data_IF_598496654486
#
_entry.id   IF_598496654486
#
_cell.length_a   1.000
_cell.length_b   1.000
_cell.length_c   1.000
_cell.angle_alpha   90.00
_cell.angle_beta   90.00
_cell.angle_gamma   90.00
#
_symmetry.space_group_name_H-M   'P 1'
#
loop_
_entity.id
_entity.type
_entity.pdbx_description
1 polymer ?
#
# COMPACT_ATOMS: atom_id res chain seq x y z
N UNK A 1 25.74 14.28 17.82
CA UNK A 1 25.12 14.51 16.35
C UNK A 1 23.69 15.08 17.34
N UNK A 2 23.29 16.13 16.72
CA UNK A 2 21.86 16.90 17.22
C UNK A 2 20.89 16.49 16.58
N UNK A 3 20.25 15.74 17.58
CA UNK A 3 18.97 15.39 17.41
C UNK A 3 17.50 15.74 16.50
N UNK A 4 18.21 16.37 15.61
CA UNK A 4 16.55 16.99 14.83
C UNK A 4 15.31 16.42 15.25
N UNK A 5 14.70 17.01 15.79
CA UNK A 5 13.15 16.28 15.96
C UNK A 5 12.67 16.50 14.91
N UNK A 6 12.11 15.38 14.45
CA UNK A 6 11.51 15.54 12.96
C UNK A 6 10.01 16.02 13.07
N UNK A 7 9.71 16.94 12.26
CA UNK A 7 8.24 17.66 12.14
C UNK A 7 7.24 16.45 12.21
N UNK A 8 6.17 16.32 12.65
CA UNK A 8 4.87 15.54 12.46
C UNK A 8 4.39 15.00 11.35
N UNK A 9 4.67 16.81 10.57
CA UNK A 9 4.52 16.72 9.06
C UNK A 9 5.00 16.09 8.09
N UNK A 10 6.74 16.09 8.42
CA UNK A 10 7.39 15.23 7.55
C UNK A 10 7.38 13.92 7.98
N UNK A 11 7.34 13.25 8.96
CA UNK A 11 6.43 11.80 9.50
C UNK A 11 5.78 11.39 8.67
N UNK A 12 4.45 11.95 8.60
CA UNK A 12 3.06 12.08 8.42
C UNK A 12 3.27 11.71 6.66
N UNK A 13 4.17 12.55 6.06
CA UNK A 13 4.54 12.64 4.70
C UNK A 13 4.99 11.23 4.28
N UNK A 14 6.54 10.93 4.94
CA UNK A 14 7.09 10.04 4.53
C UNK A 14 6.19 8.65 5.00
N UNK A 15 5.43 8.59 5.89
CA UNK A 15 4.50 7.57 5.86
C UNK A 15 3.55 7.18 4.48
N UNK A 16 2.73 8.40 4.17
CA UNK A 16 1.51 8.36 3.44
C UNK A 16 2.95 8.11 1.94
N UNK A 17 3.77 8.48 1.47
CA UNK A 17 4.54 8.83 0.29
C UNK A 17 5.06 7.54 -0.08
N UNK A 18 5.79 6.39 1.24
CA UNK A 18 6.19 5.45 0.95
C UNK A 18 4.47 4.10 1.07
N UNK A 19 3.22 4.32 1.43
CA UNK A 19 1.99 3.40 1.46
C UNK A 19 1.94 3.97 0.08
N UNK A 20 1.92 4.81 -0.95
CA UNK A 20 1.40 5.52 -1.64
C UNK A 20 2.10 4.33 -2.99
N UNK A 21 3.49 4.64 -2.62
CA UNK A 21 4.54 4.22 -3.68
C UNK A 21 4.57 2.24 -3.55
N UNK A 22 4.69 2.49 -2.30
CA UNK A 22 4.46 0.49 -1.81
C UNK A 22 3.48 -0.29 -2.62
N UNK A 23 1.92 0.50 -2.65
CA UNK A 23 0.60 -0.25 -3.06
C UNK A 23 0.56 0.25 -4.40
N UNK A 24 1.19 1.11 -5.34
CA UNK A 24 1.00 1.22 -6.38
C UNK A 24 1.94 0.15 -6.91
N UNK A 25 3.48 -0.10 -6.63
CA UNK A 25 4.38 -1.16 -7.08
C UNK A 25 3.62 -2.15 -6.68
N UNK A 26 3.43 -2.67 -5.81
CA UNK A 26 1.79 -4.14 -5.57
C UNK A 26 0.92 -3.86 -6.71
N UNK A 27 0.17 -2.96 -6.80
CA UNK A 27 -0.84 -2.96 -7.84
C UNK A 27 -0.78 -3.30 -9.43
N UNK A 28 0.62 -2.40 -9.73
CA UNK A 28 1.23 -2.47 -10.84
C UNK A 28 1.52 -3.98 -11.20
N UNK A 29 2.59 -4.99 -10.11
CA UNK A 29 2.97 -5.96 -10.30
C UNK A 29 1.03 -7.10 -10.79
N UNK A 30 0.62 -6.90 -9.70
CA UNK A 30 -0.46 -7.90 -10.06
C UNK A 30 -1.74 -7.54 -11.12
N UNK A 31 -1.26 -6.80 -11.60
CA UNK A 31 -1.96 -6.01 -13.06
C UNK A 31 -1.05 -7.04 -14.29
N UNK A 32 -0.02 -6.54 -14.06
CA UNK A 32 1.12 -7.05 -15.29
C UNK A 32 1.15 -8.29 -15.02
N UNK A 33 1.61 -9.10 -14.01
CA UNK A 33 1.65 -10.71 -13.85
C UNK A 33 0.75 -11.45 -13.19
N UNK A 34 0.14 -10.64 -12.88
CA UNK A 34 -1.01 -11.76 -12.25
C UNK A 34 -2.24 -11.84 -12.83
N UNK A 35 -2.81 -10.67 -13.86
CA UNK A 35 -3.61 -10.93 -14.55
C UNK A 35 -4.70 -10.37 -13.82
N UNK A 36 -4.56 -9.57 -13.34
CA UNK A 36 -6.00 -8.46 -12.30
C UNK A 36 -6.80 -8.11 -12.99
N UNK A 37 -6.98 -7.51 -13.82
CA UNK A 37 -7.85 -6.77 -14.93
C UNK A 37 -8.45 -8.01 -15.28
N UNK A 38 -8.49 -9.53 -15.77
CA UNK A 38 -9.34 -10.57 -16.11
C UNK A 38 -10.08 -10.80 -14.98
N UNK A 39 -8.88 -11.33 -14.22
CA UNK A 39 -9.21 -12.01 -12.80
C UNK A 39 -10.84 -11.58 -12.02
N UNK A 40 -10.69 -10.08 -11.69
CA UNK A 40 -11.56 -8.81 -11.29
C UNK A 40 -13.02 -8.77 -12.13
N UNK A 41 -13.11 -9.00 -13.57
CA UNK A 41 -13.74 -9.18 -14.27
C UNK A 41 -14.75 -10.36 -14.32
N UNK A 42 -14.34 -11.39 -13.71
CA UNK A 42 -15.16 -12.81 -13.96
C UNK A 42 -15.77 -12.90 -12.17
N UNK A 43 -16.42 -13.65 -12.46
CA UNK A 43 -17.44 -14.07 -11.07
C UNK A 43 -16.29 -15.08 -10.50
N UNK A 44 -16.11 -15.09 -9.28
CA UNK A 44 -17.21 -14.25 -8.24
C UNK A 44 -16.49 -12.84 -7.82
N UNK A 45 -15.33 -13.12 -8.35
CA UNK A 45 -14.54 -11.70 -7.86
C UNK A 45 -15.36 -10.23 -8.61
N UNK A 46 -15.85 -10.40 -9.85
CA UNK A 46 -16.13 -8.98 -10.36
C UNK A 46 -17.60 -8.79 -9.86
N UNK A 47 -18.00 -9.79 -8.34
CA UNK A 47 -19.20 -9.26 -7.80
C UNK A 47 -18.67 -8.69 -6.37
N UNK A 48 -17.31 -8.78 -6.21
CA UNK A 48 -16.72 -8.16 -4.97
C UNK A 48 -16.12 -6.72 -5.25
N UNK A 49 -15.73 -6.11 -6.35
CA UNK A 49 -15.15 -5.76 -7.14
C UNK A 49 -15.02 -4.68 -7.85
N UNK A 50 -15.11 -3.46 -8.35
CA UNK A 50 -15.27 -2.73 -9.27
C UNK A 50 -14.24 -2.86 -10.65
N UNK A 51 -14.85 -3.26 -11.65
CA UNK A 51 -13.28 -3.50 -13.05
C UNK A 51 -12.61 -2.30 -12.81
N UNK A 52 -11.13 -2.82 -13.47
CA UNK A 52 -9.55 -1.79 -13.54
C UNK A 52 -10.45 -0.69 -14.77
N UNK A 53 -10.81 -0.50 -15.50
CA UNK A 53 -11.46 0.24 -16.25
C UNK A 53 -12.48 1.26 -15.91
N UNK A 54 -13.41 0.79 -14.17
CA UNK A 54 -13.97 2.41 -13.79
C UNK A 54 -12.44 3.26 -12.85
N UNK A 55 -13.59 4.51 -13.66
CA UNK A 55 -12.57 5.79 -13.53
C UNK A 55 -11.92 6.25 -12.29
N UNK A 56 -13.02 5.69 -10.93
CA UNK A 56 -12.59 5.46 -9.94
C UNK A 56 -11.56 4.83 -9.07
N UNK A 57 -11.86 3.35 -10.06
CA UNK A 57 -10.48 2.50 -9.51
C UNK A 57 -9.19 2.93 -10.47
N UNK A 58 -8.94 3.94 -11.23
CA UNK A 58 -7.93 4.39 -11.92
C UNK A 58 -7.65 5.27 -10.52
N UNK A 59 -7.91 5.84 -10.00
CA UNK A 59 -7.67 6.76 -8.72
C UNK A 59 -7.23 6.16 -7.79
N UNK A 60 -7.21 4.83 -7.91
CA UNK A 60 -7.19 3.89 -6.40
C UNK A 60 -5.84 4.07 -5.46
N UNK A 61 -4.61 4.09 -6.12
CA UNK A 61 -3.86 4.44 -5.67
C UNK A 61 -3.24 6.05 -4.94
N UNK A 62 -3.79 7.13 -6.01
CA UNK A 62 -3.70 8.21 -5.31
C UNK A 62 -4.72 8.28 -3.98
N UNK A 63 -6.07 7.76 -3.99
CA UNK A 63 -7.11 7.87 -2.61
C UNK A 63 -6.24 7.02 -1.40
N UNK A 64 -5.18 5.94 -1.81
CA UNK A 64 -4.51 5.49 -0.57
C UNK A 64 -3.67 6.77 0.61
N UNK A 65 -3.58 7.44 0.16
CA UNK A 65 -3.53 9.07 0.76
C UNK A 65 -4.33 8.86 2.08
N UNK A 66 -5.37 8.45 2.06
CA UNK A 66 -6.18 8.35 3.89
C UNK A 66 -5.45 7.39 4.70
N UNK A 67 -5.21 6.35 4.03
CA UNK A 67 -4.98 5.14 4.73
C UNK A 67 -3.39 5.57 4.86
N UNK A 68 -2.83 5.95 4.54
CA UNK A 68 -1.32 6.68 4.34
C UNK A 68 -1.14 7.04 5.64
N UNK A 69 -2.25 8.31 5.73
CA UNK A 69 -2.52 9.44 6.91
C UNK A 69 -2.84 8.51 8.19
N UNK A 70 -3.66 7.72 7.98
CA UNK A 70 -3.80 6.39 9.54
C UNK A 70 -2.71 5.86 9.64
N UNK A 71 -2.31 4.96 8.96
CA UNK A 71 -0.63 4.39 9.11
C UNK A 71 0.32 5.51 9.86
N UNK A 72 0.33 6.65 8.83
CA UNK A 72 1.29 7.78 10.09
C UNK A 72 0.62 8.00 11.57
N UNK A 73 -0.50 7.93 11.77
CA UNK A 73 -1.29 8.09 12.89
C UNK A 73 -0.61 7.32 13.64
N UNK A 74 -1.01 6.11 13.47
CA UNK A 74 -1.34 4.72 14.64
C UNK A 74 0.96 4.59 14.61
N UNK A 75 1.64 4.98 13.56
CA UNK A 75 3.14 4.84 13.93
C UNK A 75 3.61 5.94 14.30
N UNK A 76 3.34 6.97 14.48
CA UNK A 76 3.61 7.67 15.12
C UNK A 76 3.73 7.26 16.54
N UNK A 77 2.79 7.46 17.46
CA UNK A 77 2.81 6.29 19.04
C UNK A 77 3.79 5.45 18.88
N UNK A 78 4.40 4.81 17.77
CA UNK A 78 5.53 3.36 17.92
C UNK A 78 6.49 3.93 17.57
N UNK A 79 6.45 5.05 17.40
CA UNK A 79 8.48 5.63 16.13
C UNK A 79 9.13 5.10 16.85
N UNK A 80 9.58 5.71 18.11
CA UNK A 80 10.73 4.90 18.83
C UNK A 80 11.09 3.05 18.83
N UNK A 81 10.54 2.77 18.92
CA UNK A 81 9.96 1.22 18.86
C UNK A 81 10.74 0.96 17.11
N UNK A 82 9.52 1.37 16.19
CA UNK A 82 9.78 0.95 14.86
C UNK A 82 10.65 1.42 14.10
N UNK A 83 11.68 2.09 14.37
CA UNK A 83 12.47 3.14 13.57
C UNK A 83 13.87 3.59 14.36
N UNK A 84 13.67 3.46 15.52
CA UNK A 84 15.21 4.02 15.88
C UNK A 84 15.63 2.57 16.94
N UNK A 85 15.05 1.80 17.47
CA UNK A 85 15.36 1.01 18.07
C UNK A 85 16.01 -0.71 17.02
N UNK A 86 16.80 -1.29 17.30
CA UNK A 86 17.56 -2.50 17.13
C UNK A 86 15.86 -3.12 16.31
N UNK A 87 16.42 -4.15 15.38
CA UNK A 87 15.05 -4.98 15.37
C UNK A 87 13.65 -4.15 14.86
N UNK A 88 13.88 -2.63 14.31
CA UNK A 88 12.44 -2.33 14.40
C UNK A 88 11.44 -2.74 12.77
N UNK A 89 12.97 -2.80 11.83
CA UNK A 89 12.21 -3.15 10.71
C UNK A 89 11.61 -4.49 10.64
N UNK A 90 11.66 -5.74 11.22
CA UNK A 90 11.13 -6.95 11.12
C UNK A 90 9.55 -6.64 12.40
N UNK A 91 9.99 -5.64 13.34
CA UNK A 91 8.43 -4.82 14.15
C UNK A 91 7.16 -4.35 13.37
N UNK A 92 7.72 -3.68 12.20
CA UNK A 92 6.80 -3.11 11.22
C UNK A 92 6.44 -3.84 10.50
N UNK A 93 7.10 -4.65 9.85
CA UNK A 93 6.96 -5.95 9.16
C UNK A 93 5.25 -6.72 9.71
N UNK A 94 5.75 -7.52 11.18
CA UNK A 94 4.94 -7.71 11.51
C UNK A 94 3.84 -7.24 12.24
N UNK A 95 3.68 -6.00 12.39
CA UNK A 95 2.51 -4.90 12.71
C UNK A 95 1.93 -4.70 11.15
N UNK A 96 2.35 -4.60 10.29
CA UNK A 96 1.42 -4.40 8.82
C UNK A 96 1.32 -5.74 8.35
N UNK A 97 1.37 -6.68 8.35
CA UNK A 97 1.26 -8.10 7.91
C UNK A 97 -0.02 -8.24 9.01
N UNK A 98 0.52 -8.52 10.29
CA UNK A 98 -0.56 -9.27 11.19
C UNK A 98 -1.97 -7.87 11.51
N UNK A 99 -1.74 -6.66 11.24
CA UNK A 99 -3.28 -6.23 11.53
C UNK A 99 -3.82 -5.65 9.97
N UNK A 100 -3.24 -5.54 8.84
CA UNK A 100 -3.80 -5.25 7.67
C UNK A 100 -3.77 -6.36 6.53
N UNK A 101 -3.00 -7.46 6.74
CA UNK A 101 -3.72 -8.52 6.20
C UNK A 101 -4.09 -9.53 6.62
N UNK A 102 -3.50 -10.57 7.47
CA UNK A 102 -3.84 -11.70 8.38
C UNK A 102 -5.31 -11.17 9.44
N UNK A 103 -5.04 -10.34 9.76
CA UNK A 103 -6.33 -9.55 10.64
C UNK A 103 -7.01 -8.72 10.48
N UNK A 104 -7.07 -8.49 9.21
CA UNK A 104 -8.11 -7.30 9.03
C UNK A 104 -9.59 -7.68 9.32
N UNK A 105 -10.33 -6.73 9.73
CA UNK A 105 -11.56 -6.95 10.13
C UNK A 105 -12.03 -6.51 8.92
N UNK A 106 -13.12 -7.51 8.26
CA UNK A 106 -13.61 -8.16 6.61
C UNK A 106 -12.79 -9.04 5.96
N UNK A 107 -13.89 -9.81 5.51
CA UNK A 107 -13.69 -10.87 4.36
C UNK A 107 -12.90 -10.90 3.37
N UNK A 108 -11.90 -9.92 3.17
CA UNK A 108 -10.93 -9.72 2.11
C UNK A 108 -10.34 -11.13 1.92
N UNK A 109 -10.33 -11.40 -0.01
CA UNK A 109 -9.59 -12.10 -0.36
C UNK A 109 -8.43 -12.09 0.94
N UNK A 110 -7.44 -13.31 0.75
CA UNK A 110 -6.31 -13.72 1.53
C UNK A 110 -6.26 -13.43 3.45
N UNK A 111 -7.33 -12.83 3.87
CA UNK A 111 -7.49 -12.36 5.14
C UNK A 111 -8.11 -13.70 6.51
N UNK A 112 -7.49 -13.80 7.10
CA UNK A 112 -8.33 -14.90 8.03
C UNK A 112 -9.71 -15.01 7.97
N UNK A 113 -10.66 -13.34 7.93
CA UNK A 113 -11.88 -13.75 7.83
C UNK A 113 -12.78 -14.14 6.37
N UNK A 114 -11.76 -13.78 5.62
CA UNK A 114 -11.75 -14.17 4.14
C UNK A 114 -12.08 -16.01 3.97
N UNK A 115 -10.62 -16.54 4.55
CA UNK A 115 -10.63 -17.74 4.30
C UNK A 115 -11.94 -18.48 5.67
N UNK A 116 -12.73 -17.84 6.77
CA UNK A 116 -13.84 -18.44 7.30
C UNK A 116 -15.10 -17.92 6.94
N UNK A 117 -15.24 -16.84 6.37
CA UNK A 117 -16.82 -16.54 5.71
C UNK A 117 -17.53 -16.37 4.30
N UNK A 118 -15.85 -16.60 3.76
CA UNK A 118 -16.09 -16.70 1.80
C UNK A 118 -16.16 -17.78 1.20
N UNK A 119 -17.23 -17.85 0.19
CA UNK A 119 -17.10 -19.18 -0.47
C UNK A 119 -16.06 -19.41 -1.70
N UNK A 120 -15.07 -18.41 -1.30
CA UNK A 120 -13.99 -18.27 -2.58
C UNK A 120 -13.22 -19.47 -2.03
N UNK A 121 -13.21 -20.32 -3.76
CA UNK A 121 -11.69 -21.32 -3.81
C UNK A 121 -10.49 -20.35 -2.87
N UNK A 122 -9.41 -21.81 -2.03
CA UNK A 122 -8.51 -21.47 -1.74
C UNK A 122 -7.33 -20.80 -2.30
N UNK A 123 -7.71 -20.96 -3.82
CA UNK A 123 -6.62 -20.17 -4.62
C UNK A 123 -6.90 -19.09 -4.82
N UNK A 124 -7.81 -18.31 -4.60
CA UNK A 124 -8.23 -16.69 -4.62
C UNK A 124 -7.72 -16.66 -3.74
N UNK A 125 -7.93 -16.56 -2.36
CA UNK A 125 -6.93 -16.62 -1.03
C UNK A 125 -5.40 -16.66 -0.95
N UNK A 126 -4.98 -17.46 -1.99
CA UNK A 126 -3.32 -17.40 -2.05
C UNK A 126 -2.98 -16.58 -2.83
N UNK A 127 -3.87 -16.49 -4.04
CA UNK A 127 -3.40 -15.61 -5.00
C UNK A 127 -3.00 -13.78 -4.54
N UNK A 128 -3.44 -13.22 -3.47
CA UNK A 128 -3.00 -12.31 -3.16
C UNK A 128 -1.63 -11.95 -2.66
N UNK A 129 -1.24 -13.46 -1.93
CA UNK A 129 0.03 -13.16 -1.62
C UNK A 129 1.21 -12.87 -1.87
N UNK A 130 1.62 -13.00 -3.10
CA UNK A 130 2.71 -12.36 -4.15
C UNK A 130 2.42 -10.88 -4.22
N UNK A 131 1.39 -10.43 -4.40
CA UNK A 131 1.17 -8.94 -4.51
C UNK A 131 1.54 -8.42 -2.42
N UNK A 132 0.88 -9.02 -2.04
CA UNK A 132 0.66 -8.85 -0.91
C UNK A 132 2.04 -8.98 0.15
N UNK A 133 3.29 -9.73 -0.13
CA UNK A 133 4.50 -9.66 0.10
C UNK A 133 5.24 -8.64 -0.50
N UNK A 134 4.72 -8.44 -1.87
CA UNK A 134 5.87 -6.96 -2.60
C UNK A 134 5.54 -5.85 -1.73
N UNK A 135 4.16 -5.49 -1.66
CA UNK A 135 3.91 -4.56 -0.58
C UNK A 135 4.35 -4.33 1.05
N UNK A 136 4.25 -5.25 1.48
CA UNK A 136 4.93 -5.20 2.91
C UNK A 136 6.84 -5.48 2.81
N UNK A 137 6.57 -5.84 1.62
CA UNK A 137 8.83 -5.50 1.56
C UNK A 137 8.74 -4.15 1.00
N UNK A 138 8.29 -3.58 0.05
CA UNK A 138 8.42 -2.49 -0.28
C UNK A 138 8.46 -1.55 0.43
N UNK A 139 7.00 -1.19 0.85
CA UNK A 139 6.34 -0.15 2.25
C UNK A 139 7.26 -0.37 3.31
N UNK A 140 7.90 -1.59 4.10
CA UNK A 140 8.76 -1.60 5.22
C UNK A 140 10.08 -1.23 4.95
N UNK A 141 10.23 -1.26 4.11
CA UNK A 141 12.00 -1.54 3.74
C UNK A 141 12.15 0.07 3.01
N UNK A 142 11.21 1.27 2.15
CA UNK A 142 11.06 1.99 1.92
C UNK A 142 10.67 3.33 2.80
N UNK A 143 10.07 2.97 4.24
CA UNK A 143 9.78 3.57 5.41
C UNK A 143 10.77 3.66 6.12
N UNK A 144 10.93 2.08 6.43
CA UNK A 144 12.35 2.66 7.55
C UNK A 144 13.51 2.81 6.98
N UNK A 145 13.96 2.72 5.38
CA UNK A 145 15.09 3.34 5.28
C UNK A 145 15.20 4.87 5.21
N UNK A 146 13.80 5.14 4.88
CA UNK A 146 13.48 6.62 4.68
C UNK A 146 13.73 7.61 6.06
N UNK A 147 12.97 7.18 7.04
CA UNK A 147 12.85 7.48 8.46
C UNK A 147 14.04 7.48 9.14
N UNK A 148 15.12 6.59 8.98
CA UNK A 148 16.64 6.12 9.79
C UNK A 148 17.40 7.24 9.15
N UNK A 149 17.28 8.10 7.74
CA UNK A 149 18.61 8.30 7.26
C UNK A 149 18.07 9.57 6.29
N UNK A 150 16.80 10.15 6.70
CA UNK A 150 16.59 11.72 6.72
C UNK A 150 17.36 12.67 5.25
N UNK A 151 17.65 11.44 4.24
CA UNK A 151 18.24 11.98 2.80
C UNK A 151 17.52 12.73 2.04
N UNK A 152 18.28 13.74 1.70
CA UNK A 152 17.81 14.81 0.74
C UNK A 152 18.03 14.13 -0.08
N UNK A 153 18.65 13.23 -0.78
CA UNK A 153 18.63 12.23 -2.13
C UNK A 153 17.06 11.27 -2.00
N UNK A 154 16.93 10.96 -1.07
CA UNK A 154 16.05 9.81 -1.13
C UNK A 154 14.83 10.75 -0.72
N UNK A 155 14.70 11.60 -0.01
CA UNK A 155 13.18 12.41 -0.43
C UNK A 155 12.91 13.00 -1.87
N UNK A 156 14.42 13.94 -2.21
CA UNK A 156 13.40 13.91 -3.71
C UNK A 156 13.39 12.96 -4.77
N UNK A 157 13.85 11.96 -4.42
CA UNK A 157 13.89 10.62 -5.35
C UNK A 157 12.34 10.01 -5.10
N UNK A 158 11.72 9.80 -3.65
CA UNK A 158 10.59 9.70 -3.47
C UNK A 158 9.55 10.53 -3.75
N UNK A 159 9.84 12.02 -3.39
CA UNK A 159 8.93 13.14 -4.06
C UNK A 159 8.97 12.69 -5.73
N UNK A 160 10.27 12.84 -6.62
CA UNK A 160 9.56 12.06 -7.92
C UNK A 160 8.66 11.06 -8.21
N UNK A 161 8.48 9.82 -7.45
CA UNK A 161 8.12 9.32 -7.87
C UNK A 161 6.51 9.01 -7.19
N UNK A 162 6.25 9.69 -6.29
CA UNK A 162 4.76 10.06 -5.58
C UNK A 162 4.11 10.87 -6.76
N UNK A 163 4.84 11.77 -7.41
CA UNK A 163 4.56 13.28 -8.46
C UNK A 163 4.19 12.24 -9.95
N UNK A 164 4.90 11.62 -10.09
CA UNK A 164 4.84 10.76 -11.37
C UNK A 164 3.74 9.69 -11.70
N UNK A 165 3.45 9.04 -10.02
CA UNK A 165 2.74 8.34 -9.54
C UNK A 165 1.07 8.99 -9.86
N UNK A 166 1.29 9.79 -9.14
CA UNK A 166 -0.21 10.97 -9.52
C UNK A 166 -0.63 11.46 -10.46
N UNK A 167 0.88 12.19 -11.43
CA UNK A 167 -0.12 12.48 -12.28
C UNK A 167 -0.47 11.28 -13.55
N UNK A 168 0.26 9.76 -13.33
CA UNK A 168 -0.28 8.46 -14.28
C UNK A 168 -1.67 8.12 -13.51
N UNK A 169 -2.14 8.25 -12.21
CA UNK A 169 -3.14 8.63 -11.52
C UNK A 169 -4.04 9.49 -12.22
N UNK A 170 -3.70 10.42 -12.09
CA UNK A 170 -4.85 11.22 -13.32
C UNK A 170 -5.03 11.36 -14.46
N UNK A 171 -3.98 11.46 -15.02
CA UNK A 171 -4.27 10.90 -16.54
C UNK A 171 -5.06 9.19 -16.75
N UNK A 172 -4.82 8.49 -16.33
CA UNK A 172 -5.63 7.23 -16.16
C UNK A 172 -7.40 7.46 -15.77
N UNK A 173 -7.42 8.16 -14.83
CA UNK A 173 -8.86 8.73 -14.43
C UNK A 173 -9.71 9.69 -15.80
N UNK A 174 -8.74 10.91 -15.94
CA UNK A 174 -9.49 11.71 -17.13
C UNK A 174 -9.69 10.83 -18.00
N UNK A 175 -8.83 9.54 -18.76
CA UNK A 175 -8.51 8.49 -19.94
C UNK A 175 -9.98 7.83 -19.81
N UNK A 176 -10.30 7.15 -18.58
CA UNK A 176 -11.41 6.25 -18.23
C UNK A 176 -12.69 7.37 -18.20
N UNK A 177 -12.88 8.10 -17.56
CA UNK A 177 -13.93 9.34 -17.31
C UNK A 177 -14.31 10.08 -18.85
N UNK A 178 -13.54 10.26 -19.91
CA UNK A 178 -13.75 10.26 -21.17
C UNK A 178 -14.78 8.86 -21.72
N UNK A 179 -14.37 7.99 -21.79
CA UNK A 179 -14.70 6.71 -21.89
C UNK A 179 -16.18 5.92 -21.75
N UNK A 180 -16.20 6.67 -20.61
CA UNK A 180 -17.57 6.36 -19.93
C UNK A 180 -19.10 7.03 -20.19
#
# INVERSE_FOLDING_TARGET
MENKTESKLGFAYRVSASHIIAYSLAGIFALLVMDYGNLYALPPLSHFMRPVSDPIVALGPVLQIFRGLVLALVFWFFQQQLFRDKGGLPKLMLLVAGLSYLSAIGPAPGSLEGYIFTTFPLSIHLLGLPEFAIYLLSFSFLLNRWQKTGSRKLTFIMSIALALLVGMNLLGFLQAAASA
#
